data_IF_810834513013
#
_entry.id   IF_810834513013
#
_cell.length_a   1.000
_cell.length_b   1.000
_cell.length_c   1.000
_cell.angle_alpha   90.00
_cell.angle_beta   90.00
_cell.angle_gamma   90.00
#
_symmetry.space_group_name_H-M   'P 1'
#
loop_
_entity.id
_entity.type
_entity.pdbx_description
1 polymer ?
#
# COMPACT_ATOMS: atom_id res chain seq x y z
N UNK A 1 7.37 36.05 31.89
CA UNK A 1 7.72 34.75 31.54
C UNK A 1 8.31 34.35 30.43
N UNK A 2 9.08 33.39 30.35
CA UNK A 2 9.02 32.93 29.04
C UNK A 2 8.10 32.73 27.66
N UNK A 3 8.44 32.54 26.82
CA UNK A 3 7.86 32.36 25.43
C UNK A 3 8.42 31.60 24.77
N UNK A 4 7.97 30.20 24.31
CA UNK A 4 8.30 29.72 23.34
C UNK A 4 6.71 28.91 22.62
N UNK A 5 7.73 27.72 21.69
CA UNK A 5 6.71 27.04 20.57
C UNK A 5 7.70 26.85 19.59
N UNK A 6 6.75 25.27 19.50
CA UNK A 6 7.34 24.11 18.39
C UNK A 6 6.92 24.52 16.93
N UNK A 7 8.28 24.55 16.23
CA UNK A 7 8.20 24.41 14.93
C UNK A 7 6.88 23.53 14.16
N UNK A 8 6.60 23.77 12.72
CA UNK A 8 6.32 22.95 12.22
C UNK A 8 7.27 21.67 11.82
N UNK A 9 6.01 20.52 12.02
CA UNK A 9 7.18 19.33 11.51
C UNK A 9 7.64 19.51 10.25
N UNK A 10 9.27 18.88 10.28
CA UNK A 10 9.54 18.56 9.24
C UNK A 10 8.62 17.89 7.60
N UNK A 11 8.82 17.75 6.76
CA UNK A 11 8.40 17.23 5.50
C UNK A 11 8.93 15.08 5.84
N UNK A 12 8.00 14.31 5.76
CA UNK A 12 8.37 13.60 5.19
C UNK A 12 9.06 13.24 3.78
N UNK A 13 10.40 12.84 4.12
CA UNK A 13 10.64 12.36 2.55
C UNK A 13 10.15 11.18 1.68
N UNK A 14 10.45 11.27 0.22
CA UNK A 14 9.42 10.50 -0.40
C UNK A 14 9.54 8.84 0.29
N UNK A 15 10.79 8.69 1.39
CA UNK A 15 10.41 7.56 2.12
C UNK A 15 10.17 7.51 3.00
N UNK A 16 8.59 7.03 3.17
CA UNK A 16 7.60 6.68 4.12
C UNK A 16 8.57 5.39 4.98
N UNK A 17 7.78 5.71 6.53
CA UNK A 17 8.40 5.59 7.41
C UNK A 17 9.85 5.92 8.26
N UNK A 18 9.83 6.93 7.46
CA UNK A 18 11.26 7.60 8.15
C UNK A 18 10.93 8.41 9.34
N UNK A 19 12.00 9.05 9.94
CA UNK A 19 11.27 10.06 11.03
C UNK A 19 11.51 11.56 10.23
N UNK A 20 10.60 11.62 11.09
CA UNK A 20 10.55 13.39 10.98
C UNK A 20 10.67 14.23 12.69
N UNK A 21 11.11 15.49 12.14
CA UNK A 21 11.33 16.52 13.67
C UNK A 21 10.66 17.76 13.19
N UNK A 22 10.75 18.26 14.83
CA UNK A 22 10.79 19.45 14.96
C UNK A 22 11.22 19.90 15.82
N UNK A 23 11.17 21.12 16.35
CA UNK A 23 12.57 22.48 16.98
C UNK A 23 11.44 23.17 17.59
N UNK A 24 11.77 23.24 19.19
CA UNK A 24 11.30 24.28 20.13
C UNK A 24 12.14 25.36 20.02
N UNK A 25 11.19 26.40 20.08
CA UNK A 25 12.57 27.80 19.95
C UNK A 25 11.70 29.20 21.26
N UNK A 26 12.58 28.95 21.91
CA UNK A 26 12.25 30.37 22.83
C UNK A 26 12.59 31.50 22.24
N UNK A 27 11.29 32.62 21.69
CA UNK A 27 11.33 33.97 21.60
C UNK A 27 11.02 34.60 22.70
N UNK A 28 11.02 34.30 23.86
CA UNK A 28 11.62 35.39 24.96
C UNK A 28 12.04 34.69 26.43
N UNK A 29 13.24 34.83 26.50
CA UNK A 29 13.54 34.60 27.60
C UNK A 29 13.04 34.92 28.87
N UNK A 30 12.85 34.07 29.54
CA UNK A 30 12.43 34.49 31.30
C UNK A 30 13.89 35.52 31.79
N UNK A 31 12.98 36.78 32.49
CA UNK A 31 13.55 38.03 33.22
C UNK A 31 13.05 38.01 34.45
N UNK A 32 14.04 38.56 35.52
CA UNK A 32 13.64 38.92 37.18
C UNK A 32 12.58 37.55 37.79
N UNK A 33 11.54 37.49 37.94
CA UNK A 33 11.10 36.78 38.53
C UNK A 33 9.91 35.93 37.99
N UNK A 34 10.39 36.03 36.60
CA UNK A 34 9.50 35.14 35.18
C UNK A 34 9.29 33.67 35.57
N UNK A 35 9.17 33.25 35.24
CA UNK A 35 8.83 31.70 35.00
C UNK A 35 9.89 31.22 33.74
N UNK A 36 10.73 30.40 33.82
CA UNK A 36 11.60 29.89 32.97
C UNK A 36 10.39 29.04 32.10
N UNK A 37 11.12 28.42 30.49
CA UNK A 37 10.35 27.58 29.99
C UNK A 37 10.61 26.23 30.36
N UNK A 38 9.76 25.28 30.03
CA UNK A 38 9.69 23.77 30.27
C UNK A 38 10.24 23.12 29.46
N UNK A 39 10.88 23.34 28.43
CA UNK A 39 11.54 23.22 27.08
C UNK A 39 12.70 24.08 26.70
N UNK A 40 13.58 23.50 26.74
CA UNK A 40 15.11 24.64 26.47
C UNK A 40 14.75 24.67 24.99
N UNK A 41 15.49 25.92 24.58
CA UNK A 41 15.67 26.30 22.90
C UNK A 41 16.52 25.25 22.32
N UNK A 42 16.22 24.97 21.27
CA UNK A 42 16.80 24.21 20.21
C UNK A 42 16.51 22.52 20.42
N UNK A 43 15.28 22.44 21.69
CA UNK A 43 15.16 20.69 21.50
C UNK A 43 14.78 20.46 20.53
N UNK A 44 14.91 19.58 20.11
CA UNK A 44 14.55 18.28 19.02
C UNK A 44 13.14 17.27 19.43
N UNK A 45 12.51 17.22 18.78
CA UNK A 45 10.91 16.01 19.42
C UNK A 45 11.09 15.48 17.67
N UNK A 46 11.35 13.63 17.58
CA UNK A 46 11.23 13.32 16.81
C UNK A 46 9.48 12.21 16.62
N UNK A 47 9.08 12.11 15.50
CA UNK A 47 7.93 11.15 15.35
C UNK A 47 8.10 10.08 14.27
N UNK A 48 7.92 9.07 13.89
CA UNK A 48 7.45 8.14 12.93
C UNK A 48 6.47 9.05 11.91
N UNK A 49 7.06 9.44 10.40
CA UNK A 49 6.24 9.82 9.25
C UNK A 49 4.99 8.97 9.47
N UNK A 50 3.68 9.56 8.96
CA UNK A 50 2.43 8.38 7.90
C UNK A 50 3.62 7.31 7.47
N UNK A 51 2.79 6.29 7.52
CA UNK A 51 3.02 5.23 6.58
C UNK A 51 2.31 5.45 5.70
N UNK A 52 3.15 4.95 4.17
CA UNK A 52 2.98 4.67 2.75
C UNK A 52 1.24 3.69 2.88
N UNK A 53 0.42 4.28 2.61
CA UNK A 53 -0.45 3.06 2.27
C UNK A 53 -1.01 2.81 0.83
N UNK A 54 0.00 1.62 0.25
CA UNK A 54 0.15 1.52 -0.40
C UNK A 54 -1.31 -0.30 -0.62
N UNK A 55 -2.34 0.05 -1.57
CA UNK A 55 -3.24 -0.91 -1.84
C UNK A 55 -2.40 -2.18 -2.43
N UNK A 56 -2.71 -3.65 -1.91
CA UNK A 56 -2.59 -4.26 -2.91
C UNK A 56 -3.01 -4.24 -4.61
N UNK A 57 -2.07 -4.76 -5.25
CA UNK A 57 -2.34 -5.05 -7.04
C UNK A 57 -2.14 -5.85 -7.26
N UNK A 58 -3.15 -6.74 -7.88
CA UNK A 58 -2.40 -8.29 -8.69
C UNK A 58 -3.88 -8.50 -9.80
N UNK A 59 -3.69 -9.41 -10.20
CA UNK A 59 -4.26 -9.66 -11.53
C UNK A 59 -3.96 -11.07 -12.20
N UNK A 60 -5.01 -11.65 -12.59
CA UNK A 60 -5.18 -12.97 -13.02
C UNK A 60 -4.43 -12.96 -14.89
N UNK A 61 -4.10 -14.50 -14.68
CA UNK A 61 -3.15 -14.41 -15.60
C UNK A 61 -4.22 -14.80 -16.81
N UNK A 62 -3.52 -14.88 -18.13
CA UNK A 62 -4.57 -15.47 -19.31
C UNK A 62 -4.97 -17.25 -18.95
N UNK A 63 -5.81 -17.36 -19.23
CA UNK A 63 -6.47 -18.74 -18.97
C UNK A 63 -4.97 -19.97 -19.88
N UNK A 64 -5.08 -20.80 -19.21
CA UNK A 64 -4.13 -22.12 -20.02
C UNK A 64 -4.89 -22.04 -21.33
N UNK A 65 -4.48 -22.59 -22.57
CA UNK A 65 -4.61 -23.32 -23.35
C UNK A 65 -5.72 -24.86 -23.58
N UNK A 66 -6.98 -25.02 -23.93
CA UNK A 66 -7.38 -25.88 -23.88
C UNK A 66 -6.58 -27.11 -24.77
N UNK A 67 -6.65 -28.46 -24.45
CA UNK A 67 -6.08 -29.26 -25.03
C UNK A 67 -7.12 -29.68 -26.04
N UNK A 68 -6.82 -30.13 -26.80
CA UNK A 68 -7.91 -31.06 -27.98
C UNK A 68 -9.14 -31.50 -28.00
N UNK A 69 -8.91 -32.06 -26.62
CA UNK A 69 -9.93 -32.80 -25.96
C UNK A 69 -11.00 -32.08 -25.39
N UNK A 70 -12.00 -32.09 -26.22
CA UNK A 70 -13.32 -31.22 -25.48
C UNK A 70 -13.87 -32.05 -24.57
N UNK A 71 -14.27 -31.41 -23.27
CA UNK A 71 -14.15 -31.60 -21.97
C UNK A 71 -13.12 -32.13 -21.15
N UNK A 72 -11.91 -31.47 -21.46
CA UNK A 72 -10.96 -30.95 -20.19
C UNK A 72 -10.95 -29.69 -19.40
N UNK A 73 -10.26 -29.73 -18.63
CA UNK A 73 -10.50 -28.10 -17.54
C UNK A 73 -8.67 -27.38 -18.19
N UNK A 74 -9.26 -25.93 -18.56
CA UNK A 74 -7.90 -24.94 -18.30
C UNK A 74 -7.73 -24.26 -17.32
N UNK A 75 -7.04 -23.67 -16.70
CA UNK A 75 -6.62 -22.77 -15.43
C UNK A 75 -6.46 -21.74 -15.54
N UNK A 76 -6.31 -20.53 -14.90
CA UNK A 76 -5.31 -19.55 -14.51
C UNK A 76 -4.93 -19.24 -13.15
N UNK A 77 -3.98 -18.20 -13.17
CA UNK A 77 -3.10 -17.97 -11.78
C UNK A 77 -2.97 -16.86 -11.55
N UNK A 78 -3.74 -16.69 -10.10
CA UNK A 78 -3.47 -15.15 -9.62
C UNK A 78 -2.24 -14.57 -9.26
N UNK A 79 -1.86 -13.57 -9.69
CA UNK A 79 -0.03 -13.41 -9.36
C UNK A 79 -0.84 -11.52 -8.68
N UNK A 80 0.20 -11.16 -7.16
CA UNK A 80 0.12 -10.17 -6.83
C UNK A 80 1.07 -9.21 -7.32
N UNK A 81 1.59 -8.32 -8.08
CA UNK A 81 2.11 -7.38 -8.39
C UNK A 81 2.94 -6.51 -7.32
N UNK A 82 1.94 -6.23 -6.09
CA UNK A 82 2.40 -5.03 -5.37
C UNK A 82 2.03 -5.45 -4.22
N UNK A 83 2.48 -5.35 -3.37
CA UNK A 83 1.94 -6.05 -1.74
C UNK A 83 1.44 -5.03 -1.10
N UNK A 84 0.18 -5.06 -0.11
CA UNK A 84 -0.50 -4.07 0.61
C UNK A 84 0.57 -3.89 1.70
N UNK A 85 0.66 -2.13 1.78
CA UNK A 85 1.29 -1.65 3.13
C UNK A 85 0.76 -0.65 3.57
N UNK A 86 0.79 -0.75 5.44
CA UNK A 86 0.40 0.34 6.65
C UNK A 86 -0.87 -0.15 6.23
N UNK A 87 -1.88 0.90 5.99
CA UNK A 87 -3.26 0.69 5.63
C UNK A 87 -3.56 0.94 4.50
N UNK A 88 -3.18 0.21 3.59
CA UNK A 88 -3.79 -0.27 2.04
C UNK A 88 -4.59 -1.36 2.26
N UNK A 89 -5.07 -1.72 1.45
CA UNK A 89 -5.80 -2.89 1.73
C UNK A 89 -5.25 -3.75 0.86
N UNK A 90 -5.85 -5.16 1.72
CA UNK A 90 -5.07 -6.16 0.97
C UNK A 90 -5.85 -7.06 -0.27
N UNK A 91 -4.91 -7.77 -0.93
CA UNK A 91 -5.90 -8.47 -2.15
C UNK A 91 -6.97 -9.31 -1.81
N UNK A 92 -8.31 -9.37 -2.23
CA UNK A 92 -8.83 -10.30 -2.27
C UNK A 92 -8.32 -11.75 -2.07
N UNK A 93 -7.15 -12.23 -3.31
CA UNK A 93 -7.28 -13.64 -4.16
C UNK A 93 -5.61 -13.61 -3.22
N UNK A 94 -5.27 -14.13 -3.01
CA UNK A 94 -4.36 -14.82 -2.30
C UNK A 94 -3.04 -15.48 -3.86
N UNK A 95 -1.84 -14.58 -3.96
CA UNK A 95 -0.83 -14.82 -4.71
C UNK A 95 -0.73 -16.64 -5.11
N UNK A 96 -0.62 -16.96 -6.07
CA UNK A 96 -0.24 -17.92 -7.25
C UNK A 96 -1.27 -19.04 -6.44
N UNK A 97 -2.75 -18.23 -6.41
CA UNK A 97 -3.96 -19.42 -6.32
C UNK A 97 -4.33 -19.56 -8.16
N UNK A 98 -4.65 -20.56 -8.03
CA UNK A 98 -5.24 -21.25 -8.87
C UNK A 98 -6.59 -21.11 -9.18
N UNK A 99 -7.17 -20.98 -10.46
CA UNK A 99 -9.10 -21.03 -10.78
C UNK A 99 -8.85 -21.81 -12.09
N UNK A 100 -9.57 -22.50 -12.04
CA UNK A 100 -10.15 -23.91 -13.02
C UNK A 100 -11.60 -23.61 -13.80
N UNK A 101 -11.77 -23.80 -14.97
CA UNK A 101 -12.97 -24.30 -15.71
C UNK A 101 -12.84 -25.35 -16.34
N UNK A 102 -14.33 -25.59 -16.92
CA UNK A 102 -14.38 -26.18 -18.27
C UNK A 102 -14.04 -25.60 -19.88
N UNK A 103 -13.57 -26.09 -20.29
CA UNK A 103 -13.17 -25.62 -21.76
C UNK A 103 -14.50 -25.08 -22.46
N UNK A 104 -14.70 -24.27 -22.90
CA UNK A 104 -15.94 -23.96 -23.85
C UNK A 104 -16.06 -25.45 -24.97
N UNK A 105 -17.52 -25.81 -24.87
CA UNK A 105 -17.50 -27.18 -26.09
C UNK A 105 -17.12 -26.52 -26.96
N UNK A 106 -16.42 -27.40 -28.08
CA UNK A 106 -16.07 -27.46 -29.47
C UNK A 106 -18.08 -27.39 -29.42
N UNK A 107 -18.63 -26.50 -30.29
CA UNK A 107 -19.84 -26.31 -30.45
C UNK A 107 -19.46 -27.00 -31.81
N UNK A 108 -19.71 -27.87 -32.21
CA UNK A 108 -19.70 -28.93 -33.51
C UNK A 108 -21.13 -28.78 -33.98
N UNK A 109 -21.13 -27.08 -34.38
CA UNK A 109 -22.35 -27.04 -35.46
C UNK A 109 -22.32 -28.27 -36.53
N UNK A 110 -23.05 -29.56 -36.18
CA UNK A 110 -22.70 -30.12 -37.22
C UNK A 110 -24.13 -29.54 -38.17
N UNK A 111 -23.60 -28.71 -39.24
CA UNK A 111 -24.18 -27.80 -39.96
C UNK A 111 -24.22 -29.04 -41.66
N UNK A 112 -25.75 -29.87 -41.42
CA UNK A 112 -26.18 -30.56 -42.41
C UNK A 112 -25.55 -30.95 -43.20
N UNK A 113 -25.12 -32.44 -44.13
CA UNK A 113 -25.31 -32.53 -45.56
C UNK A 113 -25.47 -34.23 -45.54
N UNK A 114 -26.69 -34.44 -45.65
CA UNK A 114 -26.58 -36.22 -46.30
C UNK A 114 -27.90 -35.73 -47.40
N UNK A 115 -27.54 -36.22 -48.19
CA UNK A 115 -29.17 -36.48 -49.67
C UNK A 115 -30.14 -37.30 -49.62
#
# INVERSE_FOLDING_TARGET
DCIGSWSGWSTCTDDCNRMRYRVFSITTQASGKGRECEVTDGKEEFETCPSCNVDCIGSWSGWSTCTDDCNRMRYRVFSITTQASGKGRECEVTDGKEEFETCPSCNVDCIGSWS
#
